data_IF_692873822263
#
_entry.id   IF_692873822263
#
_cell.length_a   1.000
_cell.length_b   1.000
_cell.length_c   1.000
_cell.angle_alpha   90.00
_cell.angle_beta   90.00
_cell.angle_gamma   90.00
#
_symmetry.space_group_name_H-M   'P 1'
#
loop_
_entity.id
_entity.type
_entity.pdbx_description
1 polymer ?
#
# COMPACT_ATOMS: atom_id res chain seq x y z
N UNK A 1 66.67 -21.84 -12.77
CA UNK A 1 65.80 -21.13 -11.23
C UNK A 1 64.39 -21.21 -11.68
N UNK A 2 63.92 -22.11 -10.94
CA UNK A 2 62.31 -22.27 -11.43
C UNK A 2 61.39 -21.06 -10.51
N UNK A 3 60.20 -20.78 -11.46
CA UNK A 3 58.99 -19.68 -11.09
C UNK A 3 57.85 -20.60 -10.97
N UNK A 4 57.42 -21.11 -10.10
CA UNK A 4 56.31 -21.85 -10.10
C UNK A 4 55.24 -20.74 -9.70
N UNK A 5 53.91 -20.27 -10.51
CA UNK A 5 53.55 -18.98 -9.84
C UNK A 5 51.80 -19.83 -9.09
N UNK A 6 52.07 -19.41 -8.55
CA UNK A 6 51.09 -19.86 -7.17
C UNK A 6 49.82 -19.17 -7.21
N UNK A 7 48.63 -19.76 -7.98
CA UNK A 7 47.42 -19.22 -8.37
C UNK A 7 47.05 -18.98 -6.83
N UNK A 8 46.90 -18.10 -6.13
CA UNK A 8 46.27 -17.70 -4.57
C UNK A 8 44.85 -18.01 -5.14
N UNK A 9 44.18 -19.07 -4.81
CA UNK A 9 42.45 -19.13 -4.72
C UNK A 9 42.29 -18.53 -3.09
N UNK A 10 41.15 -17.41 -3.33
CA UNK A 10 40.73 -16.03 -2.17
C UNK A 10 39.31 -17.29 -2.03
N UNK A 11 39.23 -18.21 -0.82
CA UNK A 11 37.46 -18.18 -0.18
C UNK A 11 37.39 -17.05 0.36
N UNK A 12 36.43 -16.07 0.61
CA UNK A 12 34.89 -16.98 0.17
C UNK A 12 34.11 -15.71 0.07
N UNK A 13 33.30 -15.57 -1.49
CA UNK A 13 32.39 -14.58 -1.34
C UNK A 13 31.45 -14.73 0.28
N UNK A 14 31.32 -13.59 0.88
CA UNK A 14 30.51 -13.48 1.91
C UNK A 14 29.18 -14.43 1.44
N UNK A 15 28.74 -15.57 2.32
CA UNK A 15 27.18 -15.98 2.12
C UNK A 15 26.17 -14.73 1.24
N UNK A 16 25.66 -14.98 -0.20
CA UNK A 16 24.76 -14.16 -0.89
C UNK A 16 23.36 -14.50 -0.36
N UNK A 17 23.27 -14.72 0.94
CA UNK A 17 21.77 -15.42 1.65
C UNK A 17 20.71 -14.69 1.27
N UNK A 18 20.17 -15.26 0.20
CA UNK A 18 19.58 -14.59 -1.27
C UNK A 18 18.52 -14.20 0.08
N UNK A 19 18.13 -12.83 -0.23
CA UNK A 19 17.44 -11.74 0.93
C UNK A 19 15.77 -12.31 0.55
N UNK A 20 15.17 -13.22 1.22
CA UNK A 20 13.75 -13.66 0.63
C UNK A 20 12.66 -12.68 1.81
N UNK A 21 11.87 -11.89 1.17
CA UNK A 21 10.87 -10.71 1.45
C UNK A 21 9.50 -11.55 1.60
N UNK A 22 8.78 -10.87 2.30
CA UNK A 22 7.50 -11.26 2.42
C UNK A 22 6.85 -9.67 2.24
N UNK A 23 5.29 -9.72 1.55
CA UNK A 23 4.95 -8.74 1.09
C UNK A 23 3.63 -8.51 1.52
N UNK A 24 3.26 -7.16 1.81
CA UNK A 24 1.65 -6.71 2.46
C UNK A 24 1.03 -5.43 1.66
N UNK A 25 0.19 -5.20 1.32
CA UNK A 25 -0.46 -4.64 1.29
C UNK A 25 -1.72 -3.55 1.93
N UNK A 26 -1.80 -2.49 1.96
CA UNK A 26 -3.47 -1.86 1.92
C UNK A 26 -3.85 -0.76 0.68
N UNK A 27 -5.11 -1.08 0.76
CA UNK A 27 -6.01 -0.26 -0.71
C UNK A 27 -6.38 1.00 -0.10
N UNK A 28 -6.34 1.98 -0.34
CA UNK A 28 -7.69 2.91 -0.13
C UNK A 28 -8.78 2.91 -0.99
N UNK A 29 -10.16 2.50 -1.11
CA UNK A 29 -11.10 3.07 -1.77
C UNK A 29 -12.01 4.40 -1.51
N UNK A 30 -11.82 5.63 -2.52
CA UNK A 30 -12.33 6.76 -2.16
C UNK A 30 -13.29 7.14 -3.15
N UNK A 31 -14.87 7.06 -2.80
CA UNK A 31 -15.79 7.01 -3.39
C UNK A 31 -16.22 8.74 -3.95
N UNK A 32 -16.08 9.37 -5.04
CA UNK A 32 -17.08 10.89 -5.84
C UNK A 32 -17.82 10.63 -5.96
N UNK A 33 -19.49 10.21 -4.80
CA UNK A 33 -20.22 10.00 -5.62
C UNK A 33 -21.50 11.10 -5.20
N UNK A 34 -21.81 12.59 -5.95
CA UNK A 34 -22.59 13.64 -5.09
C UNK A 34 -23.81 13.05 -4.58
N UNK A 35 -24.01 14.35 -3.53
CA UNK A 35 -24.50 13.89 -2.50
C UNK A 35 -24.05 13.08 -1.12
N UNK A 36 -23.07 12.52 -1.05
CA UNK A 36 -21.74 12.09 -0.20
C UNK A 36 -22.69 10.59 -0.35
N UNK A 37 -23.50 10.15 -0.87
CA UNK A 37 -23.61 8.82 -0.99
C UNK A 37 -22.96 7.52 -0.62
N UNK A 38 -21.37 7.95 -0.86
CA UNK A 38 -20.37 7.26 -1.17
C UNK A 38 -20.09 6.12 -0.37
N UNK A 39 -19.19 5.42 -0.63
CA UNK A 39 -18.96 4.24 1.10
C UNK A 39 -17.25 4.55 0.39
N UNK A 40 -16.13 5.24 1.20
CA UNK A 40 -14.73 5.24 1.31
C UNK A 40 -14.58 4.17 2.53
N UNK A 41 -13.31 3.79 2.11
CA UNK A 41 -12.61 2.76 2.99
C UNK A 41 -10.98 2.24 2.33
N UNK A 42 -10.34 1.76 4.08
CA UNK A 42 -9.41 1.19 3.79
C UNK A 42 -9.21 0.01 3.74
N UNK A 43 -9.20 -0.94 2.65
CA UNK A 43 -9.00 -2.08 2.61
C UNK A 43 -7.70 -2.83 3.06
N UNK A 44 -7.71 -4.11 3.75
CA UNK A 44 -6.34 -4.54 4.84
C UNK A 44 -6.62 -6.22 4.92
N UNK A 45 -5.47 -6.43 4.77
CA UNK A 45 -5.91 -8.37 4.73
C UNK A 45 -4.85 -8.76 5.86
N UNK A 46 -5.78 -9.09 7.06
CA UNK A 46 -5.07 -9.73 8.30
C UNK A 46 -3.92 -10.90 8.22
N UNK A 47 -3.16 -11.42 9.02
CA UNK A 47 -2.52 -12.54 8.45
C UNK A 47 -2.77 -13.99 8.45
N UNK A 48 -4.50 -14.43 8.64
CA UNK A 48 -5.10 -15.09 8.72
C UNK A 48 -5.40 -15.07 7.20
N UNK A 49 -5.59 -14.05 6.45
CA UNK A 49 -6.29 -13.77 5.03
C UNK A 49 -7.49 -12.98 5.26
N UNK A 50 -7.68 -12.64 6.03
CA UNK A 50 -9.15 -12.21 6.31
C UNK A 50 -9.41 -10.67 5.76
N UNK A 51 -10.24 -10.04 4.93
CA UNK A 51 -10.55 -8.99 4.97
C UNK A 51 -10.57 -7.60 6.37
N UNK A 52 -9.60 -6.86 6.72
CA UNK A 52 -10.14 -5.66 7.66
C UNK A 52 -10.40 -4.49 6.72
N UNK A 53 -11.40 -3.94 7.24
CA UNK A 53 -12.07 -2.53 6.65
C UNK A 53 -12.05 -1.61 7.95
N UNK A 54 -11.87 -0.06 7.21
CA UNK A 54 -11.77 0.86 7.74
C UNK A 54 -12.05 1.96 7.11
N UNK A 55 -13.25 2.64 7.66
CA UNK A 55 -13.84 3.51 7.08
C UNK A 55 -13.23 5.09 7.07
N UNK A 56 -13.70 5.49 6.14
CA UNK A 56 -13.09 7.09 5.47
C UNK A 56 -14.31 7.75 5.07
N UNK A 57 -13.82 9.09 5.23
CA UNK A 57 -15.28 9.90 5.15
C UNK A 57 -15.28 9.75 3.70
N UNK A 58 -16.83 10.37 3.35
CA UNK A 58 -16.77 10.75 1.36
C UNK A 58 -16.34 12.15 1.46
N UNK A 59 -15.71 12.23 0.03
CA UNK A 59 -15.65 13.77 -0.58
C UNK A 59 -16.67 14.67 -0.40
N UNK A 60 -17.90 14.08 -1.02
CA UNK A 60 -18.84 15.37 -1.12
C UNK A 60 -20.09 15.07 -0.01
N UNK A 61 -20.72 16.32 0.06
CA UNK A 61 -22.09 16.26 0.45
C UNK A 61 -22.98 17.06 -0.31
N UNK A 62 -24.07 17.34 0.04
CA UNK A 62 -25.25 18.14 -0.69
C UNK A 62 -24.60 19.45 -1.04
N UNK A 63 -23.51 19.80 -0.24
CA UNK A 63 -23.41 21.69 -0.79
C UNK A 63 -21.81 21.43 -1.53
N UNK A 64 -21.52 20.03 -1.91
CA UNK A 64 -20.41 20.28 -2.63
C UNK A 64 -19.14 19.00 -1.99
N UNK A 65 -17.75 19.47 -2.34
CA UNK A 65 -16.77 19.12 -1.14
C UNK A 65 -16.63 19.21 -0.37
N UNK A 66 -16.14 18.24 0.57
CA UNK A 66 -16.07 18.27 1.66
C UNK A 66 -13.97 18.17 2.25
N UNK A 67 -13.35 19.20 2.04
CA UNK A 67 -12.25 19.40 2.63
C UNK A 67 -11.88 18.63 3.62
N UNK A 68 -12.58 18.95 4.81
CA UNK A 68 -12.50 18.68 6.12
C UNK A 68 -12.37 16.75 6.12
N UNK A 69 -12.88 16.49 5.62
CA UNK A 69 -13.39 14.89 5.32
C UNK A 69 -11.90 14.45 4.64
N UNK A 70 -11.86 15.16 3.51
CA UNK A 70 -10.47 14.57 2.69
C UNK A 70 -9.32 14.69 3.83
N UNK A 71 -8.92 15.83 4.42
CA UNK A 71 -8.05 15.73 5.29
C UNK A 71 -8.08 14.90 6.69
N UNK A 72 -9.24 14.76 7.14
CA UNK A 72 -9.36 13.07 7.82
C UNK A 72 -9.15 11.77 7.65
N UNK A 73 -9.29 11.99 6.07
CA UNK A 73 -8.64 10.90 5.44
C UNK A 73 -7.27 10.70 5.12
N UNK A 74 -7.02 11.64 4.33
CA UNK A 74 -5.54 11.57 4.50
C UNK A 74 -4.66 11.09 5.98
N UNK A 75 -4.59 11.69 7.10
CA UNK A 75 -4.44 11.44 8.50
C UNK A 75 -4.64 9.81 8.90
N UNK A 76 -5.94 9.47 8.29
CA UNK A 76 -6.08 8.06 8.80
C UNK A 76 -5.24 6.79 7.72
N UNK A 77 -4.76 7.56 6.13
CA UNK A 77 -4.09 6.83 5.28
C UNK A 77 -2.87 6.46 5.91
N UNK A 78 -2.37 7.76 6.08
CA UNK A 78 -0.37 8.28 6.62
C UNK A 78 -0.96 7.59 8.32
N UNK A 79 -1.59 7.27 9.20
CA UNK A 79 -1.81 6.66 10.38
C UNK A 79 -1.15 4.96 10.00
N UNK A 80 -1.82 4.33 8.85
CA UNK A 80 -1.97 3.06 8.66
C UNK A 80 -0.11 3.05 8.13
N UNK A 81 -0.03 3.79 7.28
CA UNK A 81 1.55 3.76 6.69
C UNK A 81 2.88 3.93 7.71
N UNK A 82 2.34 4.81 8.47
CA UNK A 82 3.31 5.08 9.82
C UNK A 82 3.09 3.43 10.93
N UNK A 83 1.57 3.46 10.53
CA UNK A 83 2.02 1.99 11.83
C UNK A 83 2.27 0.44 10.92
N UNK A 84 2.49 0.18 9.43
CA UNK A 84 3.15 -0.78 9.03
C UNK A 84 4.75 -0.14 8.97
N UNK A 85 5.55 1.12 8.85
CA UNK A 85 6.67 1.28 9.36
C UNK A 85 7.34 0.97 10.72
N UNK A 86 6.25 1.14 11.65
CA UNK A 86 6.78 1.09 13.32
C UNK A 86 6.60 -0.60 12.95
N UNK A 87 6.30 -1.61 12.36
CA UNK A 87 5.99 -3.02 12.24
C UNK A 87 7.39 -3.24 11.58
N UNK A 88 7.65 -2.67 11.11
CA UNK A 88 9.29 -3.01 10.14
C UNK A 88 9.10 -3.05 8.70
N UNK A 89 7.80 -3.04 8.07
CA UNK A 89 7.69 -2.79 6.67
C UNK A 89 8.11 -1.60 5.98
N UNK A 90 8.96 -1.53 4.91
CA UNK A 90 9.18 -0.69 3.92
C UNK A 90 8.03 -0.36 2.77
N UNK A 91 8.02 0.89 2.62
CA UNK A 91 6.65 1.21 1.28
C UNK A 91 7.44 1.19 0.15
N UNK A 92 6.86 0.52 -0.93
CA UNK A 92 8.24 0.18 -2.33
C UNK A 92 7.07 0.63 -3.46
N UNK A 93 5.74 0.43 -3.34
CA UNK A 93 5.20 0.97 -4.39
C UNK A 93 3.95 1.88 -3.93
N UNK A 94 3.45 2.73 -5.02
CA UNK A 94 1.96 3.08 -4.74
C UNK A 94 1.79 3.37 -6.38
N UNK A 95 0.53 2.58 -6.44
CA UNK A 95 -0.36 2.64 -7.49
C UNK A 95 -1.49 2.59 -7.73
N UNK A 96 -2.23 4.19 -8.07
CA UNK A 96 -3.58 4.59 -8.14
C UNK A 96 -4.13 3.97 -9.71
N UNK A 97 -5.33 3.71 -9.44
CA UNK A 97 -6.42 3.71 -10.77
C UNK A 97 -7.97 4.52 -10.34
N UNK A 98 -8.44 5.24 -11.28
CA UNK A 98 -9.86 5.55 -11.34
C UNK A 98 -10.82 5.13 -12.28
N UNK A 99 -12.24 4.97 -11.97
CA UNK A 99 -13.31 4.77 -12.74
C UNK A 99 -13.74 5.94 -12.41
N UNK A 100 -14.40 6.01 -13.37
CA UNK A 100 -15.80 7.28 -13.60
C UNK A 100 -16.92 6.40 -14.66
N UNK A 101 -18.01 6.06 -13.73
CA UNK A 101 -18.78 6.08 -14.42
C UNK A 101 -20.33 6.95 -15.15
N UNK A 102 -20.10 6.95 -15.93
CA UNK A 102 -21.33 7.98 -16.91
C UNK A 102 -22.46 7.37 -17.04
N UNK A 103 -23.18 7.82 -16.71
CA UNK A 103 -24.71 7.36 -16.68
C UNK A 103 -25.48 8.40 -17.68
N UNK A 104 -26.74 7.57 -18.37
CA UNK A 104 -27.13 8.57 -19.50
C UNK A 104 -28.27 8.89 -18.46
N UNK A 105 -28.52 10.25 -17.59
CA UNK A 105 -29.80 10.82 -17.08
C UNK A 105 -29.62 10.87 -15.31
N UNK A 106 -28.50 10.30 -15.04
CA UNK A 106 -28.06 10.26 -13.54
C UNK A 106 -27.01 10.73 -12.92
N UNK A 107 -26.80 11.03 -11.94
CA UNK A 107 -25.23 11.66 -11.18
C UNK A 107 -24.31 11.08 -11.08
N UNK A 108 -23.43 10.88 -12.52
CA UNK A 108 -22.17 10.38 -12.67
C UNK A 108 -21.47 9.90 -11.26
N UNK A 109 -20.96 8.81 -11.40
CA UNK A 109 -19.93 8.93 -10.00
C UNK A 109 -18.97 8.39 -9.88
N UNK A 110 -17.79 8.32 -9.39
CA UNK A 110 -16.38 8.15 -9.71
C UNK A 110 -15.79 7.28 -8.14
N UNK A 111 -14.53 6.28 -8.68
CA UNK A 111 -14.51 5.91 -7.62
C UNK A 111 -12.65 5.77 -7.99
N UNK A 112 -11.87 6.34 -6.70
CA UNK A 112 -10.47 6.02 -6.88
C UNK A 112 -10.07 5.12 -6.06
N UNK A 113 -9.18 4.09 -6.35
CA UNK A 113 -8.27 3.21 -5.63
C UNK A 113 -6.79 3.59 -5.59
N UNK A 114 -6.76 3.19 -4.58
CA UNK A 114 -5.05 3.48 -4.24
C UNK A 114 -4.37 2.21 -3.52
N UNK A 115 -3.03 1.55 -4.21
CA UNK A 115 -2.55 0.39 -3.23
C UNK A 115 -1.20 0.58 -3.24
N UNK A 116 -1.04 0.45 -1.92
CA UNK A 116 0.59 1.03 -1.17
C UNK A 116 0.66 -0.44 -0.73
N UNK A 117 2.34 -0.51 -1.49
CA UNK A 117 2.92 -2.08 -1.64
C UNK A 117 4.17 -1.96 -0.97
N UNK A 118 4.03 -2.75 0.58
CA UNK A 118 5.44 -3.02 1.40
C UNK A 118 6.04 -4.47 1.30
N UNK A 119 7.00 -4.19 1.48
CA UNK A 119 8.12 -5.29 1.71
C UNK A 119 8.71 -5.20 3.14
N UNK A 120 9.31 -6.61 4.02
CA UNK A 120 9.84 -6.68 4.92
C UNK A 120 10.83 -8.16 4.41
N UNK A 121 12.03 -8.28 5.23
CA UNK A 121 12.84 -9.04 4.91
C UNK A 121 12.37 -10.81 6.26
N UNK A 122 12.38 -11.51 5.48
CA UNK A 122 11.76 -12.56 6.18
C UNK A 122 12.55 -13.26 6.85
N UNK A 123 12.15 -13.22 8.40
CA UNK A 123 13.03 -13.60 9.36
C UNK A 123 13.22 -15.06 9.13
N UNK A 124 15.04 -15.29 8.67
CA UNK A 124 14.78 -17.11 8.90
C UNK A 124 14.85 -17.37 10.49
N UNK A 125 13.68 -18.50 10.33
CA UNK A 125 13.05 -18.93 11.40
C UNK A 125 15.08 -19.58 12.30
N UNK A 126 15.54 -19.10 13.17
CA UNK A 126 16.62 -20.38 14.11
C UNK A 126 16.16 -21.59 14.86
#
# INVERSE_FOLDING_TARGET
MLVMGMYSFRPSAPDERQMVYEFKQFSTVESVIPGGMGRSRILTTDDRGQLLEKDLKNFYSLVGINFGNIANNDRAIVERMNQYSEDGWELIQVSTGSHAQASEGSTGGGLFITRYLFKRQKRTQE
#
